data_IF_526794073192
#
_entry.id   IF_526794073192
#
_cell.length_a   1.000
_cell.length_b   1.000
_cell.length_c   1.000
_cell.angle_alpha   90.00
_cell.angle_beta   90.00
_cell.angle_gamma   90.00
#
_symmetry.space_group_name_H-M   'P 1'
#
loop_
_entity.id
_entity.type
_entity.pdbx_description
1 polymer ?
#
# COMPACT_ATOMS: atom_id res chain seq x y z
N UNK A 1 16.38 -6.85 7.76
CA UNK A 1 16.66 -5.13 7.90
C UNK A 1 15.04 -4.80 7.43
N UNK A 2 14.75 -4.72 6.29
CA UNK A 2 13.73 -4.17 5.50
C UNK A 2 12.48 -4.58 6.53
N UNK A 3 12.26 -5.65 6.70
CA UNK A 3 11.01 -6.03 7.79
C UNK A 3 10.75 -5.23 9.20
N UNK A 4 11.94 -4.95 9.38
CA UNK A 4 12.23 -4.02 10.90
C UNK A 4 12.00 -2.72 10.65
N UNK A 5 12.77 -2.17 9.38
CA UNK A 5 12.17 -0.85 9.17
C UNK A 5 10.66 -1.18 8.45
N UNK A 6 10.19 -1.82 8.10
CA UNK A 6 8.80 -1.56 7.53
C UNK A 6 8.13 -1.50 8.94
N UNK A 7 8.54 -2.38 9.91
CA UNK A 7 7.83 -2.23 11.20
C UNK A 7 7.49 -1.37 12.01
N UNK A 8 9.17 -0.72 11.87
CA UNK A 8 9.34 1.07 12.27
C UNK A 8 8.53 1.66 11.86
N UNK A 9 8.23 1.97 10.68
CA UNK A 9 7.11 3.05 9.97
C UNK A 9 6.00 2.62 10.36
N UNK A 10 5.43 1.34 10.17
CA UNK A 10 4.06 1.22 10.24
C UNK A 10 3.58 1.16 11.87
N UNK A 11 4.79 1.33 12.80
CA UNK A 11 5.06 1.85 14.56
C UNK A 11 4.49 3.20 14.53
N UNK A 12 5.88 3.84 13.72
CA UNK A 12 6.11 5.35 13.78
C UNK A 12 4.25 6.12 13.26
N UNK A 13 3.37 5.62 12.21
CA UNK A 13 2.55 6.10 11.55
C UNK A 13 0.85 5.61 12.37
N UNK A 14 1.19 4.22 13.20
CA UNK A 14 0.14 4.17 14.06
C UNK A 14 0.37 4.98 15.75
N UNK A 15 1.48 4.87 15.86
CA UNK A 15 1.56 6.20 16.62
C UNK A 15 1.51 7.60 16.26
N UNK A 16 1.33 7.76 15.32
CA UNK A 16 1.43 9.27 14.61
C UNK A 16 -0.41 9.52 14.81
N UNK A 17 -1.43 8.15 14.10
CA UNK A 17 -2.60 8.51 14.44
C UNK A 17 -3.13 8.60 16.05
N UNK A 18 -2.67 7.51 16.76
CA UNK A 18 -2.67 7.45 18.02
C UNK A 18 -2.97 8.97 18.87
N UNK A 19 -1.42 9.42 18.46
CA UNK A 19 -1.00 10.53 19.31
C UNK A 19 -1.70 11.96 18.76
N UNK A 20 -2.91 11.84 17.88
CA UNK A 20 -3.37 12.58 17.25
C UNK A 20 -4.58 12.92 17.88
N UNK A 21 -5.18 11.83 18.09
CA UNK A 21 -6.63 11.29 18.90
C UNK A 21 -6.01 11.66 20.60
N UNK A 22 -5.06 11.18 21.21
CA UNK A 22 -5.00 12.01 22.57
C UNK A 22 -4.81 13.47 22.34
N UNK A 23 -4.04 14.07 21.68
CA UNK A 23 -4.11 15.33 21.47
C UNK A 23 -5.25 15.98 21.59
N UNK A 24 -5.89 15.64 20.62
CA UNK A 24 -7.29 16.14 20.38
C UNK A 24 -8.14 16.18 21.74
N UNK A 25 -8.61 15.03 22.03
CA UNK A 25 -8.71 14.82 23.78
C UNK A 25 -7.91 15.27 24.54
N UNK A 26 -6.66 15.79 24.46
CA UNK A 26 -6.17 16.96 25.53
C UNK A 26 -7.08 17.93 25.12
N UNK A 27 -6.43 18.54 24.06
CA UNK A 27 -7.41 20.25 24.03
C UNK A 27 -8.53 20.32 24.06
N UNK A 28 -8.74 19.48 23.33
CA UNK A 28 -10.53 19.28 24.03
C UNK A 28 -11.01 19.47 25.64
N UNK A 29 -10.53 18.72 26.26
CA UNK A 29 -9.98 18.76 27.69
C UNK A 29 -9.73 19.86 28.62
N UNK A 30 -8.75 20.16 27.99
CA UNK A 30 -8.09 21.78 28.28
C UNK A 30 -9.02 22.83 28.01
N UNK A 31 -9.90 23.34 27.24
CA UNK A 31 -10.71 24.11 26.59
C UNK A 31 -11.85 23.93 27.47
N UNK A 32 -12.55 22.53 27.31
CA UNK A 32 -13.72 22.85 28.51
C UNK A 32 -13.66 22.85 29.64
N UNK A 33 -12.03 22.27 30.52
CA UNK A 33 -11.81 22.89 31.90
C UNK A 33 -12.02 24.49 31.71
N UNK A 34 -10.82 25.26 31.24
CA UNK A 34 -11.09 26.48 31.20
C UNK A 34 -12.42 27.20 30.85
N UNK A 35 -13.18 26.32 30.45
CA UNK A 35 -14.88 26.97 30.21
C UNK A 35 -15.37 26.60 31.56
N UNK A 36 -15.36 25.81 32.02
CA UNK A 36 -15.47 25.11 33.44
C UNK A 36 -15.61 26.34 34.65
N UNK A 37 -14.24 26.54 34.29
CA UNK A 37 -13.37 27.49 35.43
C UNK A 37 -14.13 28.60 35.39
N UNK A 38 -14.19 29.46 33.83
CA UNK A 38 -14.53 30.53 33.73
C UNK A 38 -16.50 30.62 34.82
N UNK A 39 -17.21 29.94 33.96
CA UNK A 39 -18.84 29.19 34.28
C UNK A 39 -18.51 29.47 36.04
N UNK A 40 -17.62 28.87 36.88
CA UNK A 40 -17.71 29.09 38.03
C UNK A 40 -17.83 30.39 38.71
N UNK A 41 -16.35 30.63 38.40
CA UNK A 41 -16.02 32.20 38.33
C UNK A 41 -17.34 33.22 38.34
N UNK A 42 -17.76 33.05 36.82
CA UNK A 42 -18.97 33.97 36.52
C UNK A 42 -20.05 33.78 37.87
N UNK A 43 -20.25 32.37 38.38
CA UNK A 43 -21.23 32.30 39.68
C UNK A 43 -20.65 32.59 41.22
N UNK A 44 -19.81 32.92 41.28
CA UNK A 44 -18.97 32.40 42.61
C UNK A 44 -18.46 34.09 43.10
N UNK A 45 -18.78 35.18 42.04
CA UNK A 45 -17.99 36.31 42.27
C UNK A 45 -16.70 36.67 42.79
N UNK A 46 -15.54 35.19 42.67
CA UNK A 46 -14.86 35.25 43.46
C UNK A 46 -13.65 35.77 42.93
N UNK A 47 -13.62 37.03 41.94
CA UNK A 47 -12.86 37.73 41.84
C UNK A 47 -12.40 38.73 42.42
N UNK A 48 -11.31 38.76 42.91
CA UNK A 48 -10.42 40.22 43.96
C UNK A 48 -10.03 41.50 43.29
N UNK A 49 -9.66 40.88 41.46
CA UNK A 49 -8.93 41.56 40.86
C UNK A 49 -9.85 41.79 40.14
N UNK A 50 -11.25 42.27 39.85
CA UNK A 50 -11.92 42.95 38.96
C UNK A 50 -11.19 44.07 38.71
N UNK A 51 -10.79 44.46 37.55
CA UNK A 51 -10.37 45.57 36.93
C UNK A 51 -11.43 46.89 37.06
N UNK A 52 -11.24 48.25 36.77
CA UNK A 52 -12.46 48.94 37.58
C UNK A 52 -12.85 49.05 35.93
N UNK A 53 -13.59 48.25 35.49
CA UNK A 53 -14.37 47.97 34.03
C UNK A 53 -15.77 49.21 33.82
N UNK A 54 -15.50 50.42 33.28
CA UNK A 54 -16.90 50.88 33.27
C UNK A 54 -17.54 50.37 33.10
N UNK A 55 -19.21 50.14 33.68
CA UNK A 55 -20.18 49.70 33.30
C UNK A 55 -20.95 49.84 32.01
N UNK A 56 -20.64 51.50 32.47
CA UNK A 56 -21.30 52.28 30.93
C UNK A 56 -21.19 51.10 29.63
N UNK A 57 -20.65 50.71 29.50
CA UNK A 57 -20.33 50.01 28.32
C UNK A 57 -20.98 48.36 28.51
N UNK A 58 -21.03 47.99 29.21
CA UNK A 58 -21.70 46.47 29.12
C UNK A 58 -22.55 46.08 28.47
N UNK A 59 -23.46 47.03 28.11
CA UNK A 59 -24.57 46.41 26.25
C UNK A 59 -23.82 46.22 25.72
N UNK A 60 -23.13 47.53 25.60
CA UNK A 60 -22.36 47.22 24.22
C UNK A 60 -21.28 45.95 23.70
N UNK A 61 -20.85 45.21 25.60
CA UNK A 61 -20.06 44.30 25.33
C UNK A 61 -20.59 43.21 25.29
N UNK A 62 -21.52 42.96 25.61
CA UNK A 62 -22.50 41.70 25.84
C UNK A 62 -23.69 41.58 24.63
N UNK A 63 -24.09 42.05 23.59
CA UNK A 63 -24.74 42.90 22.69
C UNK A 63 -23.92 42.88 21.10
N UNK A 64 -23.08 43.89 21.01
CA UNK A 64 -21.83 43.93 19.70
C UNK A 64 -20.73 42.23 20.03
N UNK A 65 -20.20 42.29 21.03
CA UNK A 65 -18.52 41.58 21.13
C UNK A 65 -19.50 40.19 21.63
N UNK A 66 -19.95 39.93 22.33
CA UNK A 66 -20.59 38.45 23.04
C UNK A 66 -21.32 38.34 21.90
N UNK A 67 -22.85 38.76 21.92
CA UNK A 67 -23.68 38.11 20.94
C UNK A 67 -23.74 38.14 19.80
N UNK A 68 -23.85 39.54 19.35
CA UNK A 68 -23.51 39.96 17.45
C UNK A 68 -22.35 39.13 16.75
N UNK A 69 -21.37 39.41 17.51
CA UNK A 69 -20.06 38.92 16.73
C UNK A 69 -19.81 37.82 17.22
N UNK A 70 -19.62 36.85 17.79
CA UNK A 70 -19.93 35.64 18.13
C UNK A 70 -21.05 35.03 17.16
N UNK A 71 -22.25 35.14 16.96
CA UNK A 71 -23.36 34.54 16.18
C UNK A 71 -22.65 34.36 14.79
N UNK A 72 -22.10 35.91 14.37
CA UNK A 72 -21.64 35.85 12.97
C UNK A 72 -20.41 35.17 12.76
N UNK A 73 -19.26 35.21 13.37
CA UNK A 73 -17.94 34.12 13.60
C UNK A 73 -18.69 32.56 13.44
N UNK A 74 -19.30 32.31 14.35
CA UNK A 74 -20.18 30.93 14.98
C UNK A 74 -20.94 30.85 13.48
N UNK A 75 -21.62 31.43 12.67
CA UNK A 75 -22.01 31.12 11.52
C UNK A 75 -20.96 30.85 10.24
N UNK A 76 -20.34 31.63 9.97
CA UNK A 76 -19.15 31.46 9.13
C UNK A 76 -18.19 30.34 9.33
N UNK A 77 -17.86 29.80 10.42
CA UNK A 77 -16.99 28.49 11.32
C UNK A 77 -17.57 27.08 10.27
N UNK A 78 -18.85 27.39 11.06
CA UNK A 78 -19.82 26.24 10.83
C UNK A 78 -20.11 25.92 9.23
N UNK A 79 -20.21 26.80 8.66
CA UNK A 79 -20.93 27.18 7.12
C UNK A 79 -19.43 26.90 5.55
N UNK A 80 -18.62 27.21 6.61
CA UNK A 80 -16.92 26.86 5.99
C UNK A 80 -16.88 25.29 6.12
N UNK A 81 -16.90 25.04 7.27
CA UNK A 81 -16.34 23.59 7.89
C UNK A 81 -17.43 22.64 7.48
N UNK A 82 -18.66 22.88 6.73
CA UNK A 82 -19.47 22.15 6.26
C UNK A 82 -19.44 21.79 4.49
N UNK A 83 -19.14 23.47 4.24
CA UNK A 83 -18.51 23.38 2.68
C UNK A 83 -17.48 22.13 2.96
N UNK A 84 -16.54 22.68 3.51
CA UNK A 84 -15.36 21.29 3.32
C UNK A 84 -15.46 20.20 3.92
N UNK A 85 -15.94 19.70 4.81
CA UNK A 85 -16.52 18.48 4.51
C UNK A 85 -17.43 17.99 3.44
N UNK A 86 -17.98 18.94 3.13
CA UNK A 86 -19.09 18.37 2.03
C UNK A 86 -18.54 17.81 0.65
N UNK A 87 -17.16 18.95 0.03
CA UNK A 87 -16.45 18.66 -0.76
C UNK A 87 -15.58 17.27 -0.61
N UNK A 88 -15.42 17.01 0.83
CA UNK A 88 -14.21 15.97 1.48
C UNK A 88 -14.91 14.95 0.45
N UNK A 89 -16.46 14.49 1.36
CA UNK A 89 -17.30 14.14 0.84
C UNK A 89 -17.52 13.60 -0.61
N UNK A 90 -17.73 14.41 -0.99
CA UNK A 90 -17.75 14.56 -2.49
C UNK A 90 -17.01 13.80 -3.73
N UNK A 91 -15.84 14.51 -2.92
CA UNK A 91 -14.34 14.10 -3.68
C UNK A 91 -14.08 12.65 -3.59
N UNK A 92 -14.41 12.00 -2.11
CA UNK A 92 -14.02 10.97 -1.46
C UNK A 92 -15.18 9.67 -1.29
N UNK A 93 -15.57 9.66 -0.34
CA UNK A 93 -16.85 8.89 0.49
C UNK A 93 -17.70 9.70 1.20
N UNK A 94 -18.89 9.39 0.93
CA UNK A 94 -20.11 10.15 1.82
C UNK A 94 -20.09 9.55 3.03
N UNK A 95 -19.36 8.89 3.52
CA UNK A 95 -19.37 8.46 4.92
C UNK A 95 -18.24 9.43 5.84
N UNK A 96 -17.57 10.09 5.08
CA UNK A 96 -16.92 11.20 5.96
C UNK A 96 -17.15 12.18 6.72
N UNK A 97 -18.61 12.60 6.02
CA UNK A 97 -19.46 13.36 6.99
C UNK A 97 -19.97 12.77 8.02
N UNK A 98 -20.02 11.54 8.41
CA UNK A 98 -20.54 10.70 9.70
C UNK A 98 -19.31 11.17 10.79
N UNK A 99 -17.71 11.15 9.93
CA UNK A 99 -17.09 11.02 10.78
C UNK A 99 -16.80 12.28 11.50
N UNK A 100 -17.10 13.38 10.74
CA UNK A 100 -17.03 15.08 11.47
C UNK A 100 -18.09 15.31 12.27
N UNK A 101 -18.97 14.93 11.61
CA UNK A 101 -20.53 15.39 12.72
C UNK A 101 -20.11 14.45 14.48
N UNK A 102 -19.76 13.36 13.93
CA UNK A 102 -19.17 12.29 15.59
C UNK A 102 -17.64 12.87 15.96
N UNK A 103 -17.28 14.46 15.66
CA UNK A 103 -15.85 14.29 16.43
C UNK A 103 -15.96 15.38 17.50
N UNK A 104 -15.26 14.97 18.51
CA UNK A 104 -15.35 15.61 19.89
C UNK A 104 -15.43 16.84 19.92
N UNK A 105 -14.60 17.59 18.73
CA UNK A 105 -14.23 18.66 18.67
C UNK A 105 -14.90 19.61 18.23
N UNK A 106 -15.66 18.95 17.01
CA UNK A 106 -16.86 19.85 16.61
C UNK A 106 -17.87 20.14 18.02
N UNK A 107 -18.25 19.24 18.84
CA UNK A 107 -19.23 19.04 19.51
C UNK A 107 -19.23 20.07 20.57
N UNK A 108 -17.73 19.95 21.22
CA UNK A 108 -17.22 20.94 22.15
C UNK A 108 -17.07 22.64 21.40
N UNK A 109 -16.97 22.92 20.50
CA UNK A 109 -17.07 23.96 19.86
C UNK A 109 -18.48 24.51 19.92
N UNK A 110 -19.02 23.82 19.06
CA UNK A 110 -20.65 24.26 18.90
C UNK A 110 -21.35 24.07 20.71
N UNK A 111 -20.74 23.43 21.50
CA UNK A 111 -21.13 23.48 22.78
C UNK A 111 -20.94 24.64 23.94
N UNK A 112 -19.81 25.13 23.50
CA UNK A 112 -18.80 26.10 24.15
C UNK A 112 -19.85 27.58 23.70
N UNK A 113 -19.63 27.70 22.21
CA UNK A 113 -20.60 28.68 21.18
C UNK A 113 -21.78 29.34 21.74
N UNK A 114 -22.54 27.86 21.84
CA UNK A 114 -23.78 28.23 22.18
C UNK A 114 -23.89 28.71 23.63
N UNK A 115 -22.90 28.04 24.92
CA UNK A 115 -23.03 28.76 26.04
C UNK A 115 -22.89 30.10 26.37
N UNK A 116 -21.52 30.10 25.65
CA UNK A 116 -21.13 32.02 26.05
C UNK A 116 -22.37 32.84 25.31
N UNK A 117 -22.87 32.38 24.10
CA UNK A 117 -23.87 33.46 23.53
C UNK A 117 -25.44 33.65 24.93
N UNK A 118 -25.91 32.09 25.27
CA UNK A 118 -26.55 31.72 26.10
C UNK A 118 -26.19 33.08 27.44
N UNK A 119 -24.91 32.91 27.40
CA UNK A 119 -24.29 33.51 28.83
C UNK A 119 -24.40 35.17 28.15
N UNK A 120 -24.27 35.35 27.75
CA UNK A 120 -24.28 36.94 27.13
C UNK A 120 -25.75 37.64 27.20
N UNK A 121 -26.54 36.83 26.68
CA UNK A 121 -28.00 37.24 26.61
C UNK A 121 -28.58 37.08 27.98
N UNK A 122 -28.24 35.88 28.90
CA UNK A 122 -28.69 35.82 30.30
C UNK A 122 -28.18 37.13 30.88
N UNK A 123 -26.70 37.37 30.73
CA UNK A 123 -26.07 38.87 31.62
C UNK A 123 -27.03 40.51 31.04
N UNK A 124 -27.16 40.24 29.39
CA UNK A 124 -27.78 41.63 29.55
C UNK A 124 -29.06 41.73 30.16
N UNK A 125 -29.87 41.22 30.05
CA UNK A 125 -31.45 41.10 31.29
C UNK A 125 -30.70 41.31 32.83
N UNK A 126 -29.59 41.38 33.21
CA UNK A 126 -29.19 41.95 34.70
C UNK A 126 -29.33 43.37 34.72
N UNK A 127 -29.61 44.12 36.01
CA UNK A 127 -29.66 45.38 36.07
C UNK A 127 -29.60 45.14 37.85
N UNK A 128 -28.59 45.65 38.24
CA UNK A 128 -27.50 46.55 38.09
C UNK A 128 -26.37 45.55 37.11
N UNK A 129 -25.33 45.95 36.69
CA UNK A 129 -24.25 45.42 35.90
C UNK A 129 -22.87 45.04 36.72
N UNK A 130 -22.58 43.56 37.17
CA UNK A 130 -21.80 43.28 37.77
C UNK A 130 -20.34 43.35 37.01
N UNK A 131 -19.14 43.83 37.03
CA UNK A 131 -17.60 44.14 35.96
C UNK A 131 -17.38 43.18 36.36
N UNK A 132 -17.59 42.10 37.21
CA UNK A 132 -16.79 40.53 37.12
C UNK A 132 -17.65 39.65 36.02
N UNK A 133 -19.01 39.95 35.84
CA UNK A 133 -19.66 39.40 35.07
C UNK A 133 -19.28 39.87 33.29
N UNK A 134 -19.16 40.97 32.99
CA UNK A 134 -18.56 41.81 31.76
C UNK A 134 -16.84 41.22 31.57
N UNK A 135 -16.01 40.64 32.68
CA UNK A 135 -14.37 40.39 32.61
C UNK A 135 -14.77 38.83 31.99
N UNK A 136 -15.85 38.08 32.56
CA UNK A 136 -16.26 36.89 31.94
C UNK A 136 -16.71 36.80 30.43
N UNK A 137 -17.62 37.60 30.80
CA UNK A 137 -17.91 37.59 28.75
C UNK A 137 -17.09 37.84 28.12
N UNK A 138 -16.18 38.77 28.43
CA UNK A 138 -15.26 39.25 27.45
C UNK A 138 -14.00 37.96 27.29
N UNK A 139 -13.86 37.24 28.44
CA UNK A 139 -12.77 35.93 28.89
C UNK A 139 -13.36 35.06 27.87
N UNK A 140 -14.85 34.55 28.09
CA UNK A 140 -15.66 33.41 27.16
C UNK A 140 -15.47 33.96 25.58
N UNK A 141 -15.64 35.27 25.42
CA UNK A 141 -15.38 35.31 24.12
C UNK A 141 -14.09 35.81 23.45
N UNK A 142 -13.28 35.49 23.86
CA UNK A 142 -11.50 35.27 23.68
C UNK A 142 -11.17 34.15 23.62
N UNK A 143 -11.78 32.92 24.14
CA UNK A 143 -11.93 31.65 24.46
C UNK A 143 -12.36 31.21 23.31
N UNK A 144 -13.56 31.41 22.89
CA UNK A 144 -14.43 31.46 21.91
C UNK A 144 -13.36 31.44 20.28
N UNK A 145 -12.80 32.35 20.22
CA UNK A 145 -11.66 32.55 19.39
C UNK A 145 -10.51 32.31 19.49
N UNK A 146 -9.69 31.91 20.25
CA UNK A 146 -8.63 30.87 20.73
C UNK A 146 -8.99 29.74 19.81
N UNK A 147 -10.16 29.60 20.49
CA UNK A 147 -10.69 27.86 20.19
C UNK A 147 -10.92 27.21 18.76
N UNK A 148 -11.22 28.11 17.61
CA UNK A 148 -11.09 28.12 16.07
C UNK A 148 -9.35 27.59 15.88
N UNK A 149 -8.75 27.92 16.51
CA UNK A 149 -7.25 27.65 15.61
C UNK A 149 -7.12 26.44 15.82
N UNK A 150 -7.03 25.44 17.19
CA UNK A 150 -7.34 24.05 17.23
C UNK A 150 -7.79 23.60 15.89
N UNK A 151 -9.07 24.12 16.42
CA UNK A 151 -10.72 23.54 15.37
C UNK A 151 -9.90 23.35 13.81
N UNK A 152 -9.55 24.85 13.34
CA UNK A 152 -9.03 24.13 12.02
C UNK A 152 -7.92 23.13 11.81
N UNK A 153 -6.95 23.12 12.40
CA UNK A 153 -6.13 22.61 12.40
C UNK A 153 -6.63 21.03 12.34
N UNK A 154 -7.17 20.84 13.43
CA UNK A 154 -7.88 19.11 13.96
C UNK A 154 -8.93 18.74 12.48
N UNK A 155 -9.96 19.95 12.33
CA UNK A 155 -10.79 19.59 10.87
C UNK A 155 -9.99 19.46 9.82
N UNK A 156 -8.91 20.24 9.50
CA UNK A 156 -8.09 19.79 8.40
C UNK A 156 -7.11 18.43 8.31
N UNK A 157 -6.82 18.09 9.58
CA UNK A 157 -5.86 16.91 9.64
C UNK A 157 -7.20 15.69 9.47
N UNK A 158 -8.34 15.91 9.93
CA UNK A 158 -9.56 15.07 10.02
C UNK A 158 -10.18 15.05 8.25
N UNK A 159 -10.03 15.42 7.70
CA UNK A 159 -10.41 15.15 6.26
C UNK A 159 -9.45 15.23 5.25
N UNK A 160 -7.71 14.50 5.54
CA UNK A 160 -7.00 14.03 4.78
C UNK A 160 -7.36 12.41 4.52
N UNK A 161 -7.68 12.36 3.37
CA UNK A 161 -7.79 10.66 3.13
C UNK A 161 -7.17 9.79 3.79
N UNK A 162 -5.78 9.58 3.76
CA UNK A 162 -4.99 9.25 4.68
C UNK A 162 -5.12 8.69 5.72
N UNK A 163 -5.98 10.07 6.90
CA UNK A 163 -6.82 9.62 8.27
C UNK A 163 -7.33 9.11 8.04
N UNK A 164 -8.58 9.58 6.92
CA UNK A 164 -9.85 8.62 7.08
C UNK A 164 -9.60 7.09 7.22
N UNK A 165 -9.11 6.96 5.59
CA UNK A 165 -8.71 5.29 5.92
C UNK A 165 -8.22 4.62 6.58
N UNK A 166 -7.00 5.59 7.47
CA UNK A 166 -6.37 4.46 8.47
C UNK A 166 -7.36 4.92 10.02
N UNK A 167 -7.94 5.31 9.89
CA UNK A 167 -9.50 5.56 11.18
C UNK A 167 -10.58 4.34 10.40
N UNK A 168 -10.52 4.07 9.58
CA UNK A 168 -11.58 2.97 8.85
C UNK A 168 -10.88 1.94 8.99
N UNK A 169 -9.63 1.56 8.37
CA UNK A 169 -9.28 0.02 8.86
C UNK A 169 -8.97 -0.31 9.99
N UNK A 170 -8.55 1.15 10.89
CA UNK A 170 -8.06 0.76 12.10
C UNK A 170 -9.94 0.29 13.28
N UNK A 171 -10.67 0.93 12.56
CA UNK A 171 -12.10 -0.06 13.75
C UNK A 171 -12.27 -1.31 13.29
N UNK A 172 -11.73 -2.06 11.85
CA UNK A 172 -12.02 -3.13 11.60
C UNK A 172 -10.95 -4.21 12.85
N UNK A 173 -11.90 -5.03 13.74
CA UNK A 173 -11.57 -5.51 14.69
C UNK A 173 -11.90 -7.63 14.64
N UNK A 174 -10.65 -8.17 15.72
CA UNK A 174 -10.78 -9.04 15.38
C UNK A 174 -12.21 -9.69 14.96
N UNK A 175 -13.26 -10.15 15.52
CA UNK A 175 -14.54 -9.98 15.39
C UNK A 175 -15.43 -9.60 14.17
N UNK A 176 -14.80 -8.73 13.55
CA UNK A 176 -15.30 -8.20 12.07
C UNK A 176 -14.79 -8.71 11.20
N UNK A 177 -13.27 -9.63 11.18
CA UNK A 177 -12.78 -10.45 10.88
C UNK A 177 -12.70 -12.10 10.55
N UNK A 178 -13.72 -12.40 11.95
CA UNK A 178 -14.24 -13.47 12.31
C UNK A 178 -16.02 -13.78 11.79
N UNK A 179 -16.13 -12.49 11.76
CA UNK A 179 -17.81 -12.73 10.74
C UNK A 179 -17.75 -13.08 9.26
N UNK A 180 -16.66 -12.61 8.68
CA UNK A 180 -15.96 -13.05 7.25
C UNK A 180 -16.39 -14.48 7.10
N UNK A 181 -15.43 -15.36 8.31
CA UNK A 181 -15.58 -16.91 7.90
C UNK A 181 -16.84 -17.66 8.24
N UNK A 182 -17.96 -16.65 8.68
CA UNK A 182 -19.28 -17.18 8.65
C UNK A 182 -20.26 -16.94 7.69
N UNK A 183 -20.68 -15.71 6.99
CA UNK A 183 -21.02 -15.14 6.04
C UNK A 183 -19.93 -14.77 4.69
N UNK A 184 -19.72 -15.43 4.07
CA UNK A 184 -18.92 -15.44 2.78
C UNK A 184 -19.51 -14.47 1.46
N UNK A 185 -20.42 -13.81 1.79
CA UNK A 185 -21.34 -13.19 0.90
C UNK A 185 -22.31 -11.85 1.04
N UNK A 186 -22.65 -11.58 2.01
CA UNK A 186 -23.52 -10.35 2.36
C UNK A 186 -23.12 -8.91 3.21
N UNK A 187 -22.28 -9.35 4.14
CA UNK A 187 -21.74 -8.39 4.93
C UNK A 187 -20.51 -7.60 4.13
N UNK A 188 -19.41 -8.40 3.50
CA UNK A 188 -18.16 -8.54 2.68
C UNK A 188 -17.42 -7.01 2.39
N UNK A 189 -18.87 -6.45 1.99
CA UNK A 189 -18.64 -4.72 0.91
C UNK A 189 -18.47 -3.96 2.01
N UNK A 190 -19.11 -4.14 3.57
CA UNK A 190 -18.61 -2.83 4.42
C UNK A 190 -17.39 -2.20 4.79
N UNK A 191 -16.80 -3.52 5.14
CA UNK A 191 -15.22 -3.34 5.72
C UNK A 191 -14.25 -2.26 5.35
N UNK A 192 -13.90 -3.00 3.86
CA UNK A 192 -12.94 -2.21 2.98
C UNK A 192 -13.34 -1.40 1.94
N UNK A 193 -14.33 -1.77 1.43
CA UNK A 193 -15.29 -0.84 0.43
C UNK A 193 -14.96 0.45 0.46
N UNK A 194 -15.34 1.27 1.55
CA UNK A 194 -15.02 2.91 2.19
C UNK A 194 -13.41 3.36 1.04
N UNK A 195 -12.50 2.60 1.84
CA UNK A 195 -11.39 2.53 2.07
C UNK A 195 -10.48 2.46 -0.03
N UNK A 196 -11.57 1.78 -0.17
CA UNK A 196 -11.04 1.12 -1.42
C UNK A 196 -11.29 2.36 -2.50
N UNK A 197 -13.09 2.68 -2.18
CA UNK A 197 -13.70 3.71 -3.06
C UNK A 197 -12.61 4.98 -2.84
N UNK A 198 -12.31 5.76 -1.64
CA UNK A 198 -11.20 6.46 -1.57
C UNK A 198 -10.28 6.40 -2.41
N UNK A 199 -9.50 5.20 -2.43
CA UNK A 199 -8.09 4.91 -3.27
C UNK A 199 -8.40 4.74 -5.09
N UNK A 200 -9.29 4.04 -5.32
CA UNK A 200 -10.18 4.31 -6.65
C UNK A 200 -10.48 5.50 -7.05
N UNK A 201 -10.60 6.22 -6.15
CA UNK A 201 -11.16 7.82 -6.77
C UNK A 201 -9.85 8.79 -6.61
N UNK A 202 -8.83 8.57 -5.63
CA UNK A 202 -7.71 9.36 -5.60
C UNK A 202 -7.00 8.78 -7.18
N UNK A 203 -7.10 7.29 -7.45
CA UNK A 203 -6.39 7.05 -9.11
C UNK A 203 -7.03 8.05 -10.40
N UNK A 204 -8.55 7.85 -10.14
CA UNK A 204 -9.29 8.99 -10.75
C UNK A 204 -8.93 10.27 -11.13
N UNK A 205 -8.45 10.50 -10.24
CA UNK A 205 -8.03 12.36 -9.95
C UNK A 205 -6.41 12.55 -9.90
N UNK A 206 -5.45 11.66 -10.39
CA UNK A 206 -4.55 11.48 -10.56
C UNK A 206 -3.63 11.47 -8.92
N UNK A 207 -4.11 11.91 -7.82
CA UNK A 207 -3.78 11.98 -6.35
C UNK A 207 -2.57 10.47 -6.38
N UNK A 208 -1.31 10.31 -6.90
CA UNK A 208 -0.49 8.80 -6.44
C UNK A 208 -0.28 8.72 -5.17
N UNK A 209 -0.19 9.63 -4.08
CA UNK A 209 0.28 9.41 -3.34
C UNK A 209 -0.65 9.28 -2.08
N UNK A 210 -2.18 9.79 -2.21
CA UNK A 210 -2.99 8.72 -1.51
C UNK A 210 -3.35 7.93 -1.63
N UNK A 211 -3.30 7.56 -3.01
CA UNK A 211 -3.07 5.66 -3.70
C UNK A 211 -2.56 5.14 -2.76
N UNK A 212 -0.89 5.28 -3.16
CA UNK A 212 -0.06 4.64 -2.87
C UNK A 212 -0.46 4.25 -0.44
N UNK A 213 -0.51 5.41 0.07
CA UNK A 213 -0.73 5.55 0.87
C UNK A 213 -2.24 4.32 1.60
N UNK A 214 -3.24 4.42 0.62
CA UNK A 214 -4.65 3.86 1.01
C UNK A 214 -4.06 2.44 1.02
N UNK A 215 -3.57 1.84 -0.62
CA UNK A 215 -3.12 0.48 -0.23
C UNK A 215 -1.94 0.03 0.46
N UNK A 216 -1.02 0.83 1.26
CA UNK A 216 -0.22 0.35 2.34
C UNK A 216 -1.04 0.11 3.30
N UNK A 217 -2.25 1.02 3.87
CA UNK A 217 -2.73 1.16 5.01
C UNK A 217 -3.86 -0.50 4.61
N UNK A 218 -4.56 -0.42 3.67
CA UNK A 218 -5.27 -1.79 3.44
C UNK A 218 -4.48 -3.39 3.73
N UNK A 219 -3.15 -3.14 3.00
CA UNK A 219 -1.95 -4.27 3.23
C UNK A 219 -1.52 -4.21 4.98
N UNK A 220 -1.44 -3.56 5.14
CA UNK A 220 -1.33 -3.65 6.24
C UNK A 220 -1.98 -4.84 7.67
N UNK A 221 -3.45 -3.97 7.39
CA UNK A 221 -4.70 -4.13 7.45
C UNK A 221 -4.70 -5.88 7.69
N UNK A 222 -4.49 -6.15 6.06
CA UNK A 222 -4.67 -7.22 5.76
C UNK A 222 -3.48 -8.61 6.83
N UNK A 223 -2.19 -7.86 6.25
CA UNK A 223 -0.82 -8.92 7.16
C UNK A 223 -1.22 -9.16 8.58
N UNK A 224 -2.00 -7.67 9.36
CA UNK A 224 -2.06 -7.70 10.65
C UNK A 224 -3.18 -8.90 11.22
N UNK A 225 -4.50 -9.04 10.00
CA UNK A 225 -5.62 -10.01 10.64
C UNK A 225 -5.37 -11.39 9.54
N UNK A 226 -4.30 -11.40 8.84
CA UNK A 226 -4.08 -12.54 7.88
C UNK A 226 -3.10 -13.98 8.35
N UNK A 227 -3.72 -15.16 9.20
CA UNK A 227 -3.17 -16.09 9.89
C UNK A 227 -3.22 -17.78 9.04
N UNK A 228 -2.73 -18.60 9.10
CA UNK A 228 -2.86 -19.62 8.60
C UNK A 228 -4.35 -20.30 8.72
N UNK A 229 -4.87 -20.23 10.29
CA UNK A 229 -6.28 -21.00 10.46
C UNK A 229 -7.44 -19.92 9.85
N UNK A 230 -6.99 -18.45 9.08
CA UNK A 230 -8.41 -17.62 8.34
C UNK A 230 -7.57 -17.58 6.92
N UNK A 231 -6.95 -18.26 6.67
CA UNK A 231 -6.41 -17.84 5.42
C UNK A 231 -7.29 -17.78 4.32
N UNK A 232 -8.31 -19.01 3.69
CA UNK A 232 -9.21 -18.93 3.29
C UNK A 232 -10.31 -17.68 3.04
N UNK A 233 -10.31 -17.31 3.96
CA UNK A 233 -11.98 -16.43 4.12
C UNK A 233 -10.83 -15.17 3.95
N UNK A 234 -9.42 -14.79 4.76
CA UNK A 234 -9.34 -13.30 4.55
C UNK A 234 -8.67 -12.66 3.57
N UNK A 235 -8.13 -14.43 2.59
CA UNK A 235 -7.26 -13.44 1.34
C UNK A 235 -7.98 -13.40 0.43
N UNK A 236 -9.54 -14.08 -0.18
CA UNK A 236 -9.85 -13.75 -1.09
C UNK A 236 -10.40 -11.89 -0.70
N UNK A 237 -11.18 -12.11 0.21
CA UNK A 237 -11.51 -10.49 0.68
C UNK A 237 -10.81 -9.56 0.47
N UNK A 238 -9.36 -9.51 1.19
CA UNK A 238 -8.55 -8.51 0.91
C UNK A 238 -8.29 -8.07 -0.37
N UNK A 239 -7.45 -9.41 -0.84
CA UNK A 239 -6.93 -9.39 -2.40
C UNK A 239 -7.81 -8.93 -3.32
N UNK A 240 -9.06 -9.09 -3.72
CA UNK A 240 -10.26 -8.84 -4.22
C UNK A 240 -10.45 -7.10 -4.12
N UNK A 241 -10.36 -6.67 -3.33
CA UNK A 241 -10.43 -5.19 -3.27
C UNK A 241 -8.95 -4.27 -3.73
N UNK A 242 -7.74 -5.31 -3.93
CA UNK A 242 -6.46 -4.50 -4.22
C UNK A 242 -6.73 -4.87 -5.64
N UNK A 243 -7.15 -5.89 -6.37
CA UNK A 243 -7.29 -6.39 -7.47
C UNK A 243 -8.26 -5.49 -8.29
N UNK A 244 -9.11 -4.87 -7.24
CA UNK A 244 -10.31 -4.01 -7.94
C UNK A 244 -9.81 -2.45 -8.31
N UNK A 245 -8.90 -2.25 -7.33
CA UNK A 245 -8.29 -0.93 -7.07
C UNK A 245 -7.25 -0.76 -8.53
N UNK A 246 -6.51 -2.32 -8.43
CA UNK A 246 -5.93 -2.52 -9.75
C UNK A 246 -6.29 -1.86 -11.33
N UNK A 247 -7.65 -2.68 -11.67
CA UNK A 247 -8.03 -2.96 -12.69
C UNK A 247 -8.46 -1.07 -12.46
N UNK A 248 -8.67 -0.43 -11.26
CA UNK A 248 -9.31 0.74 -11.83
C UNK A 248 -8.02 1.87 -12.32
N UNK A 249 -6.85 1.04 -12.07
CA UNK A 249 -5.59 2.19 -12.26
C UNK A 249 -5.54 1.44 -14.04
N UNK A 250 -5.34 0.45 -14.09
CA UNK A 250 -5.50 0.13 -15.76
C UNK A 250 -6.43 0.96 -16.64
N UNK A 251 -7.57 1.43 -16.24
CA UNK A 251 -8.86 1.69 -16.69
C UNK A 251 -8.56 3.28 -16.95
N UNK A 252 -7.47 3.74 -15.85
CA UNK A 252 -6.98 5.57 -16.09
C UNK A 252 -5.82 5.37 -16.63
N UNK A 253 -5.14 4.31 -17.10
CA UNK A 253 -4.22 4.70 -17.50
C UNK A 253 -2.90 4.78 -16.79
N UNK A 254 -2.85 4.53 -15.36
CA UNK A 254 -2.61 5.19 -14.19
C UNK A 254 -0.68 4.24 -13.99
N UNK A 255 0.17 4.08 -14.96
CA UNK A 255 1.11 3.11 -14.68
C UNK A 255 1.88 3.67 -13.31
N UNK A 256 2.15 4.17 -12.81
CA UNK A 256 2.49 4.65 -11.45
C UNK A 256 1.71 3.96 -10.25
N UNK A 257 0.24 3.69 -10.48
CA UNK A 257 -0.54 3.14 -9.69
C UNK A 257 -0.87 1.86 -10.10
N UNK A 258 -0.65 1.29 -10.84
CA UNK A 258 -0.51 -0.18 -11.42
C UNK A 258 1.03 -0.77 -10.93
N UNK A 259 1.51 -0.10 -11.29
CA UNK A 259 3.44 -0.46 -10.85
C UNK A 259 2.77 -1.04 -9.24
N UNK A 260 2.39 0.10 -8.50
CA UNK A 260 2.33 -0.04 -6.83
C UNK A 260 1.70 -1.30 -6.44
N UNK A 261 0.47 -1.69 -7.35
CA UNK A 261 -0.13 -2.39 -6.91
C UNK A 261 0.30 -3.98 -7.11
N UNK A 262 1.26 -4.14 -8.21
CA UNK A 262 1.75 -5.15 -8.39
C UNK A 262 3.06 -5.59 -7.34
N UNK A 263 3.42 -3.95 -7.10
CA UNK A 263 4.46 -4.10 -6.09
C UNK A 263 4.11 -5.09 -4.58
N UNK A 264 2.84 -4.26 -4.24
CA UNK A 264 1.86 -4.76 -3.11
C UNK A 264 1.11 -6.16 -3.17
N UNK A 265 0.99 -6.62 -4.07
CA UNK A 265 0.62 -7.92 -4.18
C UNK A 265 2.24 -8.87 -4.21
N UNK A 266 3.42 -8.53 -4.64
CA UNK A 266 4.53 -8.97 -4.56
C UNK A 266 5.34 -9.38 -3.27
N UNK A 267 5.03 -8.24 -2.35
CA UNK A 267 5.25 -7.43 -0.86
C UNK A 267 4.00 -9.06 -0.26
N UNK A 268 3.24 -9.13 -0.44
CA UNK A 268 2.41 -9.73 -0.14
C UNK A 268 2.61 -11.67 -0.27
N UNK A 269 2.72 -11.27 -1.31
CA UNK A 269 3.11 -12.87 -1.75
C UNK A 269 4.38 -13.60 -1.13
N UNK A 270 5.69 -12.43 -1.07
CA UNK A 270 6.95 -12.92 -0.04
C UNK A 270 6.10 -13.19 0.97
N UNK A 271 5.56 -12.75 2.10
CA UNK A 271 4.97 -12.97 3.52
C UNK A 271 4.35 -13.93 3.29
N UNK A 272 3.33 -14.45 2.48
CA UNK A 272 2.62 -15.41 2.49
C UNK A 272 3.35 -16.23 2.42
N UNK A 273 4.06 -16.65 1.26
CA UNK A 273 5.05 -17.84 1.14
C UNK A 273 6.03 -18.13 2.36
N UNK A 274 6.71 -17.40 2.94
CA UNK A 274 7.60 -16.90 3.95
C UNK A 274 6.78 -17.59 5.21
N UNK A 275 5.11 -17.23 5.39
CA UNK A 275 4.63 -17.63 6.32
C UNK A 275 3.24 -19.23 6.23
N UNK A 276 3.79 -19.90 4.76
CA UNK A 276 3.60 -21.09 4.02
C UNK A 276 1.98 -21.08 3.81
N UNK A 277 1.98 -20.10 3.62
CA UNK A 277 0.16 -19.93 3.39
C UNK A 277 0.19 -19.63 1.55
N UNK A 278 -0.62 -21.01 1.31
CA UNK A 278 -0.68 -21.45 -0.17
C UNK A 278 -1.45 -20.82 -0.85
N UNK A 279 -2.96 -20.84 -0.06
CA UNK A 279 -3.86 -20.35 -0.91
C UNK A 279 -4.20 -18.72 -1.17
N UNK A 280 -3.17 -18.27 -0.37
CA UNK A 280 -3.26 -16.58 -0.33
C UNK A 280 -2.01 -16.16 -1.69
N UNK A 281 -0.54 -17.03 -1.39
CA UNK A 281 0.24 -16.95 -2.40
C UNK A 281 -0.50 -17.40 -3.96
N UNK A 282 -1.12 -18.19 -4.32
CA UNK A 282 -1.94 -18.74 -5.46
C UNK A 282 -2.84 -17.21 -5.73
N UNK A 283 -3.80 -16.62 -5.17
CA UNK A 283 -4.47 -15.56 -5.17
C UNK A 283 -3.60 -14.43 -5.41
N UNK A 284 -1.98 -14.16 -5.23
CA UNK A 284 -1.85 -13.38 -5.55
C UNK A 284 -1.07 -13.58 -6.89
N UNK A 285 -0.71 -14.94 -6.93
CA UNK A 285 -0.05 -15.21 -8.39
C UNK A 285 -1.11 -15.08 -9.67
N UNK A 286 -2.45 -15.24 -9.15
CA UNK A 286 -3.70 -15.47 -10.36
C UNK A 286 -3.91 -13.71 -10.20
N UNK A 287 -4.07 -13.43 -9.15
CA UNK A 287 -3.71 -11.64 -9.24
C UNK A 287 -2.89 -10.93 -9.80
N UNK A 288 -1.65 -11.07 -9.80
CA UNK A 288 -0.41 -10.85 -10.88
C UNK A 288 -0.69 -11.22 -11.98
N UNK A 289 -1.03 -12.69 -12.41
CA UNK A 289 -1.92 -12.95 -13.84
C UNK A 289 -2.90 -11.62 -14.40
N UNK A 290 -3.57 -11.42 -13.53
CA UNK A 290 -4.72 -10.53 -14.42
C UNK A 290 -4.73 -9.39 -14.64
N UNK A 291 -3.60 -8.70 -13.54
CA UNK A 291 -3.17 -7.18 -13.69
C UNK A 291 -2.12 -7.06 -14.63
N UNK A 292 -1.17 -8.19 -14.73
CA UNK A 292 0.42 -8.09 -15.29
C UNK A 292 -0.26 -7.94 -17.01
N UNK A 293 -0.44 -9.38 -17.68
CA UNK A 293 -0.39 -9.74 -18.94
C UNK A 293 -1.78 -8.06 -19.11
N UNK A 294 -2.45 -7.64 -18.75
CA UNK A 294 -3.25 -5.98 -19.38
C UNK A 294 -2.20 -5.47 -19.39
N UNK A 295 -1.26 -5.44 -18.83
CA UNK A 295 -0.03 -4.06 -18.73
C UNK A 295 0.73 -4.38 -19.69
N UNK A 296 1.05 -5.47 -20.07
CA UNK A 296 2.40 -5.74 -21.06
C UNK A 296 2.43 -4.75 -22.36
N UNK A 297 1.17 -4.79 -22.87
CA UNK A 297 0.98 -3.59 -23.99
C UNK A 297 2.00 -2.53 -24.05
N UNK A 298 1.34 -1.66 -22.54
CA UNK A 298 1.53 -0.19 -22.64
C UNK A 298 2.37 0.41 -21.41
N UNK A 299 2.27 -0.43 -20.98
CA UNK A 299 3.10 0.17 -19.32
C UNK A 299 4.10 -0.70 -18.90
N UNK A 300 5.69 -0.39 -19.47
CA UNK A 300 7.04 -0.92 -19.37
C UNK A 300 7.29 -0.70 -18.17
N UNK A 301 6.68 0.07 -17.07
CA UNK A 301 7.39 0.19 -15.68
C UNK A 301 6.49 -0.83 -14.82
N UNK A 302 4.93 -0.82 -14.97
CA UNK A 302 4.66 -1.65 -14.24
C UNK A 302 4.99 -3.75 -15.06
N UNK A 303 5.09 -3.28 -16.01
CA UNK A 303 5.87 -4.89 -16.27
C UNK A 303 6.87 -5.43 -15.81
N UNK A 304 8.33 -4.58 -15.71
CA UNK A 304 9.33 -4.33 -15.01
C UNK A 304 8.68 -4.76 -13.56
N UNK A 305 7.72 -3.83 -12.83
CA UNK A 305 7.43 -4.05 -11.39
C UNK A 305 6.69 -5.82 -11.19
N UNK A 306 5.54 -6.55 -12.00
CA UNK A 306 5.75 -7.53 -12.33
C UNK A 306 6.39 -8.43 -12.40
N UNK A 307 7.36 -8.74 -12.93
CA UNK A 307 8.76 -9.17 -12.82
C UNK A 307 9.57 -9.03 -11.90
N UNK A 308 9.59 -8.27 -11.18
CA UNK A 308 10.19 -7.88 -9.62
C UNK A 308 9.34 -8.80 -8.63
N UNK A 309 8.05 -8.48 -8.55
CA UNK A 309 7.07 -9.40 -7.47
C UNK A 309 7.38 -10.38 -8.18
N UNK A 310 7.26 -10.79 -9.14
CA UNK A 310 7.26 -12.64 -9.62
C UNK A 310 8.96 -13.17 -8.89
N UNK A 311 9.61 -12.30 -8.80
CA UNK A 311 11.24 -12.68 -8.43
C UNK A 311 11.04 -12.87 -6.78
N UNK A 312 10.72 -11.55 -6.34
CA UNK A 312 10.64 -12.02 -5.42
C UNK A 312 10.04 -12.77 -4.17
N UNK A 313 8.60 -13.34 -4.62
CA UNK A 313 7.86 -14.11 -4.28
C UNK A 313 9.02 -15.77 -4.82
N UNK A 314 9.60 -15.74 -5.62
CA UNK A 314 10.42 -16.56 -6.31
C UNK A 314 11.34 -16.99 -5.46
N UNK A 315 11.75 -16.05 -4.99
CA UNK A 315 12.98 -15.94 -3.87
C UNK A 315 12.45 -16.71 -2.53
N UNK A 316 11.57 -15.88 -2.33
CA UNK A 316 10.83 -16.48 -0.87
C UNK A 316 10.63 -17.70 -1.00
N UNK A 317 10.18 -17.95 -2.02
CA UNK A 317 9.79 -19.98 -2.18
C UNK A 317 11.36 -20.60 -1.66
N UNK A 318 12.58 -20.03 -2.74
CA UNK A 318 13.93 -21.17 -2.54
C UNK A 318 14.06 -20.72 -0.50
N UNK A 319 14.04 -19.58 -0.56
CA UNK A 319 14.53 -19.37 0.54
C UNK A 319 13.82 -20.09 2.30
N UNK A 320 12.41 -20.06 1.64
CA UNK A 320 11.57 -20.81 2.75
C UNK A 320 12.02 -22.37 3.42
N UNK A 321 12.53 -23.11 2.43
CA UNK A 321 12.26 -24.59 2.75
C UNK A 321 11.61 -25.43 2.07
N UNK A 322 10.36 -24.46 1.66
CA UNK A 322 9.20 -25.58 1.23
C UNK A 322 9.02 -25.84 0.14
N UNK A 323 9.06 -27.54 -0.27
CA UNK A 323 8.75 -27.86 -1.94
C UNK A 323 7.14 -27.65 -2.05
N UNK A 324 6.72 -26.41 -2.52
CA UNK A 324 5.58 -26.20 -2.69
C UNK A 324 5.25 -26.32 -4.77
N UNK A 325 5.43 -27.41 -4.54
CA UNK A 325 6.10 -27.49 -6.60
C UNK A 325 4.84 -27.09 -6.94
N UNK A 326 3.13 -26.89 -6.83
CA UNK A 326 2.16 -26.10 -7.41
C UNK A 326 2.44 -24.58 -7.35
N UNK A 327 3.39 -23.54 -6.33
CA UNK A 327 3.21 -22.51 -6.43
C UNK A 327 4.88 -22.36 -7.30
N UNK A 328 5.82 -22.87 -7.66
CA UNK A 328 6.81 -22.74 -8.34
C UNK A 328 6.48 -22.92 -9.68
N UNK A 329 5.24 -24.58 -10.02
CA UNK A 329 4.77 -24.38 -11.40
C UNK A 329 4.19 -23.17 -11.65
N UNK A 330 3.29 -22.61 -11.07
CA UNK A 330 2.32 -21.27 -11.47
C UNK A 330 3.28 -20.10 -11.67
N UNK A 331 4.25 -19.75 -10.74
CA UNK A 331 5.38 -19.17 -11.23
C UNK A 331 6.00 -19.02 -12.46
N UNK A 332 6.19 -20.06 -12.85
CA UNK A 332 7.05 -20.64 -14.19
C UNK A 332 5.86 -21.06 -15.42
N UNK A 333 4.92 -20.88 -14.95
CA UNK A 333 3.94 -20.72 -16.09
C UNK A 333 3.83 -19.33 -16.30
N UNK A 334 3.57 -18.13 -15.26
CA UNK A 334 3.74 -16.95 -15.44
C UNK A 334 5.05 -16.38 -16.61
N UNK A 335 6.39 -16.48 -16.14
CA UNK A 335 7.22 -16.60 -17.16
C UNK A 335 7.41 -16.78 -18.03
N UNK A 336 6.75 -17.80 -18.42
CA UNK A 336 6.57 -18.51 -20.15
C UNK A 336 5.52 -17.56 -20.72
N UNK A 337 4.30 -17.09 -19.75
CA UNK A 337 3.19 -16.84 -21.13
C UNK A 337 3.65 -15.53 -20.62
N UNK A 338 4.38 -14.72 -20.13
CA UNK A 338 5.06 -13.57 -19.92
C UNK A 338 6.09 -13.48 -20.79
N UNK A 339 6.88 -14.54 -20.99
CA UNK A 339 8.09 -14.48 -22.32
C UNK A 339 7.65 -14.43 -24.03
N UNK A 340 6.55 -15.01 -23.42
CA UNK A 340 5.78 -15.62 -25.05
C UNK A 340 5.15 -14.05 -25.57
N UNK A 341 4.36 -13.65 -24.67
CA UNK A 341 3.47 -12.18 -24.84
C UNK A 341 4.82 -10.99 -25.46
N UNK A 342 5.79 -11.16 -23.91
CA UNK A 342 6.75 -10.11 -24.70
C UNK A 342 7.33 -9.73 -26.06
N UNK A 343 7.64 -11.29 -26.82
CA UNK A 343 7.70 -11.48 -28.10
C UNK A 343 7.24 -11.05 -29.00
N UNK A 344 6.23 -11.19 -28.62
CA UNK A 344 4.93 -10.87 -29.55
C UNK A 344 4.69 -9.70 -29.90
N UNK A 345 4.76 -8.68 -28.89
CA UNK A 345 5.10 -7.51 -28.43
C UNK A 345 6.25 -6.61 -29.26
N UNK A 346 7.56 -7.59 -29.32
CA UNK A 346 8.56 -7.17 -29.44
C UNK A 346 8.74 -6.42 -28.16
N UNK A 347 8.62 -6.44 -27.18
CA UNK A 347 9.24 -5.65 -25.81
C UNK A 347 10.95 -5.81 -25.49
N UNK A 348 11.70 -5.81 -26.53
CA UNK A 348 13.08 -6.58 -26.52
C UNK A 348 13.80 -5.88 -24.96
N UNK A 349 13.39 -4.42 -24.54
CA UNK A 349 14.07 -3.81 -23.16
C UNK A 349 13.35 -5.03 -21.65
N UNK A 350 12.22 -5.58 -21.62
CA UNK A 350 11.64 -6.23 -21.22
C UNK A 350 11.89 -7.63 -20.78
N UNK A 351 12.10 -8.29 -22.78
CA UNK A 351 12.72 -9.28 -22.33
C UNK A 351 14.19 -9.49 -21.70
N UNK A 352 15.30 -8.52 -21.77
CA UNK A 352 16.22 -8.36 -21.65
C UNK A 352 16.15 -8.15 -20.04
N UNK A 353 15.59 -7.29 -19.46
CA UNK A 353 15.48 -6.89 -17.57
C UNK A 353 14.68 -8.44 -17.14
N UNK A 354 13.98 -9.23 -17.96
CA UNK A 354 13.76 -10.60 -17.27
C UNK A 354 14.62 -11.73 -17.66
N UNK A 355 15.78 -11.92 -18.71
CA UNK A 355 16.86 -12.65 -18.35
C UNK A 355 17.73 -11.94 -17.42
N UNK A 356 18.15 -10.59 -17.66
CA UNK A 356 18.96 -9.98 -16.40
C UNK A 356 18.41 -10.42 -15.12
N UNK A 357 17.27 -10.12 -14.72
CA UNK A 357 16.66 -10.53 -13.39
C UNK A 357 16.78 -11.99 -12.69
N UNK A 358 17.24 -12.91 -13.40
CA UNK A 358 17.53 -14.26 -13.00
C UNK A 358 19.26 -14.24 -12.83
N UNK A 359 19.96 -13.26 -12.96
CA UNK A 359 21.28 -13.15 -12.59
C UNK A 359 21.85 -12.34 -11.96
N UNK A 360 20.94 -11.13 -11.83
CA UNK A 360 20.99 -9.96 -11.10
C UNK A 360 19.69 -9.63 -10.44
N UNK A 361 19.70 -9.45 -9.06
CA UNK A 361 21.46 -9.66 -8.41
C UNK A 361 21.61 -11.46 -7.82
N UNK A 362 22.83 -11.60 -8.41
CA UNK A 362 23.28 -12.61 -8.11
C UNK A 362 22.84 -14.03 -7.00
N UNK A 363 22.35 -13.33 -6.39
CA UNK A 363 21.13 -13.66 -4.80
C UNK A 363 20.27 -14.66 -5.25
N UNK A 364 19.92 -14.63 -6.71
CA UNK A 364 18.67 -15.51 -6.96
C UNK A 364 19.21 -17.13 -7.04
N UNK A 365 20.24 -16.87 -8.38
CA UNK A 365 20.97 -18.01 -8.54
C UNK A 365 21.77 -19.09 -7.43
N UNK A 366 22.25 -18.16 -7.02
CA UNK A 366 23.28 -18.09 -5.41
C UNK A 366 22.43 -18.94 -4.04
N UNK A 367 21.07 -18.37 -4.29
CA UNK A 367 20.04 -19.02 -3.23
C UNK A 367 19.45 -20.40 -3.81
N UNK A 368 19.37 -20.24 -5.01
CA UNK A 368 18.89 -21.66 -6.32
C UNK A 368 20.15 -22.35 -5.45
N UNK A 369 21.43 -22.31 -5.60
CA UNK A 369 22.35 -23.12 -5.69
C UNK A 369 22.69 -23.31 -4.05
N UNK A 370 22.61 -22.31 -3.31
CA UNK A 370 22.88 -22.35 -2.03
C UNK A 370 22.34 -23.41 -0.66
N UNK A 371 20.79 -23.45 -1.50
CA UNK A 371 19.45 -24.24 -0.62
C UNK A 371 19.79 -25.46 -2.02
N UNK A 372 20.31 -25.90 -2.30
CA UNK A 372 20.12 -27.14 -3.71
C UNK A 372 18.86 -27.61 -4.25
N UNK A 373 18.26 -26.53 -4.75
CA UNK A 373 16.78 -26.39 -5.36
C UNK A 373 17.03 -26.64 -6.74
N UNK A 374 17.35 -28.11 -6.99
CA UNK A 374 18.02 -28.49 -8.48
C UNK A 374 16.49 -28.24 -8.96
N UNK A 375 15.02 -28.77 -9.05
CA UNK A 375 14.11 -28.37 -9.83
C UNK A 375 13.80 -27.10 -10.22
N UNK A 376 14.10 -26.15 -9.26
CA UNK A 376 13.85 -24.53 -9.69
C UNK A 376 15.21 -24.00 -10.51
N UNK A 377 16.30 -24.50 -10.30
CA UNK A 377 17.33 -24.47 -11.27
C UNK A 377 17.13 -25.32 -12.83
N UNK A 378 16.69 -25.94 -12.60
CA UNK A 378 16.18 -26.75 -14.45
C UNK A 378 15.04 -26.22 -14.75
N UNK A 379 14.21 -25.34 -14.29
CA UNK A 379 13.06 -24.96 -14.86
C UNK A 379 13.75 -23.74 -15.59
N UNK A 380 14.46 -22.61 -14.43
CA UNK A 380 15.37 -21.85 -15.09
C UNK A 380 15.90 -22.00 -16.53
N UNK A 381 16.52 -22.90 -16.17
CA UNK A 381 17.46 -22.94 -17.02
C UNK A 381 16.59 -23.58 -19.23
N UNK A 382 15.14 -24.26 -18.31
CA UNK A 382 14.47 -24.54 -19.47
C UNK A 382 13.70 -23.36 -19.67
N UNK A 383 13.61 -22.25 -19.32
CA UNK A 383 12.88 -20.69 -19.95
C UNK A 383 13.61 -20.49 -20.31
N UNK A 384 15.11 -20.06 -20.01
CA UNK A 384 16.58 -19.40 -20.20
C UNK A 384 16.55 -20.53 -21.73
N UNK A 385 16.57 -21.50 -21.82
CA UNK A 385 16.27 -22.32 -23.51
C UNK A 385 15.90 -21.71 -24.25
N UNK A 386 14.62 -21.64 -23.64
CA UNK A 386 13.37 -21.38 -24.56
C UNK A 386 13.78 -19.85 -24.99
N UNK A 387 13.68 -18.88 -24.15
CA UNK A 387 13.83 -17.39 -24.23
C UNK A 387 14.71 -17.16 -25.86
N UNK A 388 16.19 -17.94 -25.46
CA UNK A 388 17.33 -17.87 -26.22
C UNK A 388 16.84 -18.15 -27.78
N UNK A 389 16.34 -19.31 -27.64
CA UNK A 389 15.41 -20.15 -28.92
C UNK A 389 14.85 -18.99 -29.66
N UNK A 390 13.78 -18.74 -29.16
CA UNK A 390 12.75 -17.59 -29.53
C UNK A 390 13.54 -16.00 -29.94
N UNK A 391 14.78 -15.82 -28.89
CA UNK A 391 15.26 -14.71 -29.46
C UNK A 391 16.07 -15.09 -30.93
N UNK A 392 16.65 -16.12 -31.05
CA UNK A 392 17.17 -16.00 -31.75
C UNK A 392 16.22 -16.39 -33.16
N UNK A 393 15.24 -17.26 -33.27
CA UNK A 393 14.35 -16.71 -34.41
C UNK A 393 14.06 -14.92 -34.53
N UNK A 394 14.27 -14.53 -33.66
CA UNK A 394 13.25 -13.30 -33.98
C UNK A 394 14.38 -12.12 -34.40
N UNK A 395 15.65 -12.83 -34.17
CA UNK A 395 16.75 -11.79 -34.74
C UNK A 395 17.05 -10.97 -33.69
N UNK A 396 16.65 -11.32 -32.27
CA UNK A 396 17.76 -10.30 -31.37
C UNK A 396 18.42 -11.23 -30.41
N UNK A 397 20.16 -10.85 -30.82
CA UNK A 397 20.75 -11.51 -30.81
C UNK A 397 21.14 -10.99 -29.57
N UNK A 398 20.79 -9.67 -29.00
CA UNK A 398 21.40 -9.56 -27.50
C UNK A 398 20.31 -10.41 -26.21
N UNK A 399 19.72 -10.45 -26.14
CA UNK A 399 18.38 -11.76 -25.91
C UNK A 399 19.33 -13.19 -25.89
N UNK A 400 19.59 -13.39 -27.20
CA UNK A 400 20.26 -14.49 -27.49
C UNK A 400 21.42 -14.77 -26.61
N UNK A 401 22.24 -13.89 -26.50
CA UNK A 401 23.82 -13.70 -25.85
C UNK A 401 23.34 -13.71 -24.53
N UNK A 402 22.64 -12.96 -23.92
CA UNK A 402 22.32 -13.24 -22.49
C UNK A 402 21.46 -14.51 -22.20
N UNK A 403 20.65 -15.35 -22.34
CA UNK A 403 20.20 -16.34 -22.44
C UNK A 403 21.81 -17.36 -22.56
N UNK A 404 22.29 -17.35 -23.39
CA UNK A 404 23.56 -18.88 -23.52
C UNK A 404 24.64 -18.05 -21.80
N UNK A 405 24.58 -16.97 -21.76
CA UNK A 405 25.49 -16.42 -20.29
C UNK A 405 24.79 -16.72 -19.15
N UNK A 406 23.04 -16.85 -18.97
CA UNK A 406 23.14 -17.33 -17.72
C UNK A 406 22.38 -19.20 -17.88
N UNK A 407 22.86 -19.71 -18.88
CA UNK A 407 22.89 -21.10 -18.96
C UNK A 407 24.72 -21.17 -18.45
N UNK A 408 25.34 -20.32 -19.06
CA UNK A 408 26.51 -20.98 -18.67
C UNK A 408 26.99 -20.92 -17.08
N UNK A 409 25.98 -19.49 -16.53
CA UNK A 409 26.12 -19.44 -14.71
C UNK A 409 25.94 -20.25 -14.14
N UNK A 410 24.27 -21.11 -14.56
CA UNK A 410 23.74 -22.05 -14.04
C UNK A 410 24.37 -23.15 -13.95
N UNK A 411 25.12 -23.82 -15.55
CA UNK A 411 25.95 -24.96 -15.62
C UNK A 411 27.40 -25.15 -14.51
N UNK A 412 28.10 -23.72 -14.36
CA UNK A 412 29.54 -23.51 -13.95
C UNK A 412 29.30 -23.67 -12.10
N UNK A 413 27.90 -23.05 -11.77
CA UNK A 413 27.45 -22.83 -10.41
C UNK A 413 27.07 -24.39 -9.88
N UNK A 414 26.50 -24.87 -11.04
CA UNK A 414 26.07 -26.31 -10.74
C UNK A 414 27.23 -27.32 -10.25
N UNK A 415 28.11 -27.66 -11.58
CA UNK A 415 29.41 -28.33 -11.61
C UNK A 415 29.80 -28.06 -10.33
N UNK A 416 30.47 -27.05 -10.07
CA UNK A 416 31.30 -26.46 -8.42
C UNK A 416 30.47 -27.21 -7.60
N UNK A 417 29.20 -27.09 -7.13
CA UNK A 417 28.35 -26.97 -5.79
C UNK A 417 28.34 -28.98 -6.27
N UNK A 418 28.48 -29.52 -7.07
CA UNK A 418 27.86 -31.02 -7.43
C UNK A 418 26.84 -31.17 -7.45
N UNK A 419 25.60 -29.95 -7.90
CA UNK A 419 24.14 -30.12 -7.54
C UNK A 419 23.42 -31.55 -8.78
N UNK A 420 23.40 -32.69 -8.00
CA UNK A 420 22.55 -33.45 -8.68
C UNK A 420 21.02 -33.32 -8.06
N UNK A 421 19.77 -33.88 -8.85
CA UNK A 421 18.48 -33.63 -9.09
C UNK A 421 17.77 -34.85 -8.84
N UNK A 422 17.41 -35.60 -7.36
CA UNK A 422 16.81 -36.92 -7.64
C UNK A 422 15.45 -37.23 -7.72
N UNK A 423 15.40 -37.51 -9.49
CA UNK A 423 13.44 -37.57 -9.31
C UNK A 423 13.35 -39.13 -9.50
N UNK A 424 11.82 -39.00 -9.45
CA UNK A 424 11.38 -40.69 -9.09
C UNK A 424 12.03 -41.61 -10.28
N UNK A 425 12.36 -41.23 -11.30
CA UNK A 425 12.90 -41.64 -12.45
C UNK A 425 14.54 -41.92 -12.79
N UNK A 426 14.94 -40.75 -12.49
CA UNK A 426 16.18 -40.29 -12.98
C UNK A 426 17.56 -39.88 -12.42
N UNK A 427 18.44 -39.54 -11.38
CA UNK A 427 19.68 -38.63 -11.05
C UNK A 427 20.02 -38.05 -11.79
N UNK A 428 19.52 -36.42 -12.13
CA UNK A 428 20.01 -35.59 -13.34
C UNK A 428 20.98 -34.95 -12.63
N UNK A 429 22.12 -34.88 -13.61
CA UNK A 429 23.40 -34.08 -12.95
C UNK A 429 22.95 -32.73 -13.73
N UNK A 430 22.65 -31.65 -13.07
CA UNK A 430 22.37 -30.07 -13.41
C UNK A 430 23.38 -29.59 -14.64
N UNK A 431 24.56 -29.70 -14.35
CA UNK A 431 25.89 -29.11 -15.00
C UNK A 431 25.42 -30.18 -16.91
N UNK A 432 25.45 -31.34 -16.42
CA UNK A 432 25.15 -32.46 -17.72
C UNK A 432 23.94 -31.57 -18.30
N UNK A 433 22.79 -31.76 -17.42
CA UNK A 433 21.10 -31.30 -18.24
C UNK A 433 21.44 -29.80 -18.83
N UNK A 434 22.26 -28.85 -18.44
CA UNK A 434 23.00 -27.73 -18.94
C UNK A 434 23.60 -27.24 -20.43
N UNK A 435 24.51 -28.65 -20.35
CA UNK A 435 25.29 -28.74 -21.13
C UNK A 435 24.49 -29.60 -22.72
N UNK A 436 23.48 -30.47 -22.23
CA UNK A 436 22.71 -30.60 -23.12
C UNK A 436 21.36 -29.60 -23.89
N UNK A 437 21.42 -29.00 -23.06
CA UNK A 437 20.28 -27.63 -23.03
C UNK A 437 20.74 -26.48 -24.31
N UNK A 438 22.41 -26.21 -24.04
CA UNK A 438 23.16 -25.31 -24.70
C UNK A 438 23.31 -26.41 -26.45
N UNK A 439 23.58 -27.09 -26.43
CA UNK A 439 23.52 -28.16 -27.54
C UNK A 439 22.42 -28.53 -28.17
N UNK A 440 20.83 -28.37 -27.56
CA UNK A 440 19.59 -28.94 -28.00
C UNK A 440 19.51 -27.05 -28.93
N UNK A 441 19.77 -25.97 -27.74
CA UNK A 441 19.69 -24.56 -28.36
C UNK A 441 20.72 -24.35 -29.75
N UNK A 442 22.15 -25.10 -29.83
CA UNK A 442 22.78 -24.47 -30.64
C UNK A 442 22.53 -25.50 -31.88
N UNK A 443 21.82 -27.12 -31.62
CA UNK A 443 21.19 -27.35 -32.87
C UNK A 443 19.96 -26.67 -33.76
N UNK A 444 18.78 -26.22 -32.96
CA UNK A 444 17.48 -25.36 -33.12
C UNK A 444 17.74 -24.20 -33.61
N UNK A 445 19.25 -23.21 -33.31
CA UNK A 445 19.44 -22.39 -34.09
C UNK A 445 20.17 -22.30 -35.36
N UNK A 446 20.62 -23.33 -35.42
CA UNK A 446 21.90 -23.55 -36.72
C UNK A 446 20.83 -23.72 -37.87
N UNK A 447 20.15 -24.46 -38.13
CA UNK A 447 19.32 -24.97 -39.24
C UNK A 447 18.55 -23.49 -39.50
N UNK A 448 18.05 -22.58 -38.85
CA UNK A 448 17.19 -21.42 -38.99
C UNK A 448 17.84 -20.28 -39.19
N UNK A 449 19.18 -19.82 -38.96
CA UNK A 449 20.30 -18.67 -39.02
C UNK A 449 20.90 -19.10 -39.91
N UNK A 450 21.33 -18.67 -41.41
CA UNK A 450 23.07 -18.17 -41.68
C UNK A 450 23.28 -16.85 -41.79
N UNK A 451 23.80 -16.23 -40.73
CA UNK A 451 24.67 -15.33 -40.63
C UNK A 451 26.01 -15.61 -39.98
N UNK A 452 26.95 -14.96 -40.62
CA UNK A 452 28.34 -14.43 -39.60
C UNK A 452 27.80 -13.93 -38.60
N UNK A 453 27.09 -13.66 -38.10
CA UNK A 453 26.90 -12.98 -36.14
C UNK A 453 26.61 -14.22 -35.91
N UNK A 454 26.11 -14.84 -35.96
CA UNK A 454 25.44 -16.40 -35.87
C UNK A 454 26.61 -17.61 -35.55
N UNK A 455 27.39 -17.28 -36.24
CA UNK A 455 29.03 -18.09 -36.16
C UNK A 455 29.40 -17.97 -34.88
N UNK A 456 29.69 -16.28 -34.81
CA UNK A 456 30.31 -16.04 -33.04
C UNK A 456 29.45 -16.61 -31.84
N UNK A 457 28.21 -15.97 -32.00
CA UNK A 457 27.31 -16.80 -31.15
C UNK A 457 27.65 -18.51 -30.70
N UNK A 458 27.69 -19.15 -31.91
CA UNK A 458 27.76 -20.68 -31.73
C UNK A 458 29.17 -20.75 -30.77
N UNK A 459 30.36 -19.80 -31.27
CA UNK A 459 31.36 -20.37 -30.76
C UNK A 459 31.29 -19.96 -29.24
N UNK A 460 30.32 -18.97 -28.48
CA UNK A 460 29.92 -18.43 -27.29
C UNK A 460 29.17 -20.08 -26.47
N UNK A 461 28.67 -20.49 -27.02
CA UNK A 461 28.16 -21.66 -26.34
C UNK A 461 28.99 -22.68 -26.69
N UNK A 462 29.98 -22.75 -27.33
CA UNK A 462 31.07 -23.85 -27.35
C UNK A 462 31.99 -23.76 -26.60
N UNK A 463 32.39 -22.43 -26.30
CA UNK A 463 33.00 -22.03 -24.81
C UNK A 463 32.42 -22.33 -23.60
N UNK A 464 31.25 -22.04 -23.50
CA UNK A 464 29.91 -21.99 -22.87
C UNK A 464 29.97 -23.49 -21.93
N UNK A 465 30.07 -24.21 -23.47
CA UNK A 465 29.93 -26.04 -22.67
C UNK A 465 31.71 -26.32 -22.13
N UNK A 466 33.17 -25.73 -22.55
CA UNK A 466 33.67 -26.20 -22.91
C UNK A 466 34.21 -26.10 -20.94
N UNK A 467 33.91 -24.34 -20.83
CA UNK A 467 34.06 -24.20 -19.30
C UNK A 467 33.25 -24.75 -18.26
N UNK A 468 31.77 -25.05 -18.51
CA UNK A 468 31.21 -26.21 -17.32
C UNK A 468 31.89 -27.39 -17.38
N UNK A 469 32.17 -28.07 -18.74
CA UNK A 469 33.26 -29.29 -18.24
C UNK A 469 34.49 -29.58 -17.81
N UNK A 470 34.51 -28.40 -17.42
CA UNK A 470 36.54 -27.95 -16.94
C UNK A 470 35.92 -28.32 -15.20
N UNK A 471 34.46 -27.95 -14.66
CA UNK A 471 34.52 -28.26 -13.20
C UNK A 471 33.15 -29.53 -12.98
N UNK A 472 33.09 -30.23 -14.22
CA UNK A 472 32.24 -31.38 -13.97
C UNK A 472 34.04 -32.76 -13.61
#
# INVERSE_FOLDING_TARGET
MEQEQESKEIRKFVMKTSTIIFLEKMVVLSIMSIFLILVIIAFTDFIPFVLKFNTSYASTIYQGIGIGSLLSIFAIVISLALMAVQYASQQYTHRIMDFYIKSMMFRCILFIYMGTIFYNMFMLTEEPVNPTHMFVSISLSALCIVALIPHFFITMIHLRPDFIIGKMLGRINKKDIDSLKRLPHSEEDKLLLPAAEIIERAIRNGDRTTAKNGLDEIRRCYLKYLSPGNEESVSPYFLKHILNVGRVAIINTDDGSVGYVLNILGKIGTQTVSKKMNSSTKIVLEDIDLIGFKVLQNYDAATEQMIKSLQDILKAVIESGNEEKEILMQIFILYNNLSDELFNLKKDKMIKFMLTSFSEPRTLLEAMVKNKRCATIEETAKLSKRIGVDAAKGGFIDHFKQSISLLHEIGTSAAKNKLVWDTPMLEIDIAESTIRRLLAMKREVKDEVESKEFNNIMNEIDYAIEDIKRYL
#
